data_IF_624409340527
#
_entry.id   IF_624409340527
#
_cell.length_a   1.000
_cell.length_b   1.000
_cell.length_c   1.000
_cell.angle_alpha   90.00
_cell.angle_beta   90.00
_cell.angle_gamma   90.00
#
_symmetry.space_group_name_H-M   'P 1'
#
loop_
_entity.id
_entity.type
_entity.pdbx_description
1 polymer ?
#
# COMPACT_ATOMS: atom_id res chain seq x y z
N UNK A 1 55.43 41.00 -19.65
CA UNK A 1 54.17 40.37 -19.92
C UNK A 1 54.50 39.34 -20.91
N UNK A 2 54.56 38.05 -20.15
CA UNK A 2 53.53 37.05 -20.86
C UNK A 2 53.79 36.63 -22.00
N UNK A 3 54.80 35.49 -22.16
CA UNK A 3 54.47 33.72 -21.72
C UNK A 3 53.57 33.47 -22.89
N UNK A 4 55.35 32.18 -23.68
CA UNK A 4 54.49 31.77 -24.95
C UNK A 4 53.21 30.49 -23.78
N UNK A 5 52.36 30.06 -24.97
CA UNK A 5 51.87 28.65 -24.46
C UNK A 5 51.20 28.11 -25.83
N UNK A 6 51.96 27.07 -25.87
CA UNK A 6 51.70 26.05 -26.95
C UNK A 6 50.70 25.58 -26.57
N UNK A 7 50.12 25.30 -27.73
CA UNK A 7 48.70 24.34 -27.90
C UNK A 7 49.05 22.93 -28.27
N UNK A 8 48.96 22.50 -26.92
CA UNK A 8 49.17 20.57 -26.63
C UNK A 8 47.67 20.33 -27.21
N UNK A 9 47.78 20.04 -28.24
CA UNK A 9 45.82 19.27 -28.87
C UNK A 9 46.25 18.02 -28.12
N UNK A 10 45.97 17.46 -26.85
CA UNK A 10 45.79 16.15 -26.94
C UNK A 10 44.76 15.39 -27.62
N UNK A 11 45.08 14.11 -28.71
CA UNK A 11 44.16 13.74 -29.63
C UNK A 11 43.84 12.37 -28.39
N UNK A 12 42.73 12.53 -28.08
CA UNK A 12 41.91 11.06 -27.41
C UNK A 12 41.79 10.30 -28.03
N UNK A 13 42.60 9.04 -28.11
CA UNK A 13 42.52 8.21 -28.39
C UNK A 13 41.28 7.26 -28.43
N UNK A 14 40.54 7.21 -29.34
CA UNK A 14 38.85 6.34 -29.94
C UNK A 14 39.26 4.46 -29.98
N UNK A 15 38.83 3.82 -28.50
CA UNK A 15 38.29 2.68 -28.70
C UNK A 15 37.24 2.26 -29.31
N UNK A 16 37.10 1.63 -30.15
CA UNK A 16 36.55 0.92 -31.27
C UNK A 16 36.03 -0.68 -30.52
N UNK A 17 35.32 -1.28 -30.31
CA UNK A 17 34.63 -2.37 -29.88
C UNK A 17 34.10 -3.48 -31.16
N UNK A 18 35.68 -3.89 -31.93
CA UNK A 18 34.77 -5.09 -32.84
C UNK A 18 35.31 -6.22 -32.49
N UNK A 19 34.70 -7.37 -32.55
CA UNK A 19 34.94 -8.37 -32.00
C UNK A 19 35.97 -8.92 -30.92
N UNK A 20 35.41 -8.07 -29.44
CA UNK A 20 36.25 -8.17 -28.20
C UNK A 20 37.45 -7.85 -28.38
N UNK A 21 38.40 -7.71 -29.26
CA UNK A 21 39.61 -6.55 -28.94
C UNK A 21 39.23 -4.97 -29.27
N UNK A 22 40.09 -4.86 -28.48
CA UNK A 22 40.10 -2.80 -28.79
C UNK A 22 41.31 -2.53 -29.63
N UNK A 23 40.87 -1.70 -30.43
CA UNK A 23 42.14 -1.33 -31.33
C UNK A 23 42.28 0.06 -31.18
N UNK A 24 43.54 0.67 -30.56
CA UNK A 24 43.78 2.42 -30.99
C UNK A 24 44.11 2.24 -32.01
N UNK A 25 43.15 3.24 -32.74
CA UNK A 25 43.35 4.15 -33.72
C UNK A 25 44.58 5.35 -33.97
N UNK A 26 45.30 5.96 -34.37
CA UNK A 26 45.98 7.17 -34.35
C UNK A 26 45.33 7.72 -35.44
N UNK A 27 44.52 9.16 -35.45
CA UNK A 27 44.14 9.69 -36.41
C UNK A 27 44.76 11.16 -36.60
N UNK A 28 45.18 11.58 -38.01
CA UNK A 28 45.70 12.31 -38.41
C UNK A 28 44.98 13.36 -38.75
N UNK A 29 45.22 14.53 -38.65
CA UNK A 29 44.24 15.88 -38.67
C UNK A 29 44.29 16.46 -40.34
N UNK A 30 44.10 15.57 -40.92
CA UNK A 30 44.35 16.49 -42.88
C UNK A 30 43.87 16.10 -43.05
N UNK A 31 43.04 14.72 -43.16
CA UNK A 31 41.57 14.69 -43.76
C UNK A 31 40.22 15.36 -43.48
N UNK A 32 39.79 15.86 -44.76
CA UNK A 32 38.48 16.95 -44.66
C UNK A 32 37.33 15.92 -44.78
N UNK A 33 37.36 14.69 -45.19
CA UNK A 33 36.70 13.71 -45.31
C UNK A 33 36.07 12.71 -43.62
N UNK A 34 36.99 12.93 -42.88
CA UNK A 34 37.32 12.68 -41.61
C UNK A 34 36.29 13.50 -40.78
N UNK A 35 36.56 15.11 -41.26
CA UNK A 35 36.34 16.27 -40.50
C UNK A 35 34.55 16.20 -40.72
N UNK A 36 34.02 15.69 -41.62
CA UNK A 36 32.83 15.99 -42.62
C UNK A 36 32.27 14.86 -41.76
N UNK A 37 32.86 13.93 -42.02
CA UNK A 37 32.25 12.46 -40.88
C UNK A 37 31.84 12.26 -39.70
N UNK A 38 32.89 13.13 -39.09
CA UNK A 38 32.40 13.77 -37.41
C UNK A 38 31.32 14.66 -37.37
N UNK A 39 31.33 15.55 -38.17
CA UNK A 39 30.32 16.57 -37.87
C UNK A 39 28.91 16.34 -38.06
N UNK A 40 29.25 15.52 -39.24
CA UNK A 40 27.48 14.88 -39.49
C UNK A 40 27.53 13.70 -38.60
N UNK A 41 28.34 12.82 -37.41
CA UNK A 41 27.85 11.44 -36.36
C UNK A 41 27.65 12.85 -35.42
N UNK A 42 28.22 14.06 -34.54
CA UNK A 42 28.12 14.91 -33.99
C UNK A 42 26.99 15.46 -33.88
N UNK A 43 26.46 15.97 -35.12
CA UNK A 43 24.87 16.34 -35.94
C UNK A 43 23.97 15.09 -35.68
N UNK A 44 24.37 14.37 -35.59
CA UNK A 44 23.19 13.05 -35.30
C UNK A 44 22.88 12.60 -33.96
N UNK A 45 24.16 12.54 -33.31
CA UNK A 45 24.33 12.29 -32.02
C UNK A 45 23.74 13.62 -30.83
N UNK A 46 23.39 14.20 -31.29
CA UNK A 46 22.60 15.72 -30.35
C UNK A 46 21.14 15.67 -30.61
N UNK A 47 20.72 14.25 -30.66
CA UNK A 47 18.92 14.44 -30.29
C UNK A 47 18.84 13.13 -29.03
N UNK A 48 19.61 12.67 -28.42
CA UNK A 48 19.39 12.09 -27.19
C UNK A 48 19.50 12.92 -26.06
N UNK A 49 18.21 13.70 -25.81
CA UNK A 49 18.74 14.14 -23.93
C UNK A 49 19.26 13.37 -23.25
N UNK A 50 20.37 13.39 -23.01
CA UNK A 50 20.67 12.66 -21.60
C UNK A 50 19.70 12.80 -20.56
N UNK A 51 18.91 11.90 -20.23
CA UNK A 51 18.23 11.33 -19.40
C UNK A 51 18.64 12.45 -17.86
N UNK A 52 17.73 13.16 -17.64
CA UNK A 52 18.13 14.43 -16.63
C UNK A 52 18.08 13.25 -15.54
N UNK A 53 18.43 13.10 -14.50
CA UNK A 53 18.91 12.52 -13.34
C UNK A 53 17.27 12.11 -12.70
N UNK A 54 16.61 10.86 -13.13
CA UNK A 54 15.20 10.67 -12.82
C UNK A 54 14.74 11.47 -11.55
N UNK A 55 14.12 12.53 -11.75
CA UNK A 55 13.37 13.02 -10.27
C UNK A 55 12.61 12.19 -9.75
N UNK A 56 13.22 11.42 -8.77
CA UNK A 56 12.95 9.92 -8.02
C UNK A 56 11.70 10.13 -7.82
N UNK A 57 10.83 9.57 -8.68
CA UNK A 57 9.11 9.17 -8.19
C UNK A 57 9.18 9.58 -7.37
N UNK A 58 8.49 10.65 -6.13
CA UNK A 58 8.10 10.71 -4.95
C UNK A 58 6.96 9.62 -5.04
N UNK A 59 7.45 8.08 -5.21
CA UNK A 59 5.81 6.76 -5.18
C UNK A 59 5.49 6.69 -4.06
N UNK A 60 4.67 6.55 -3.75
CA UNK A 60 4.16 5.94 -1.95
C UNK A 60 2.46 5.77 -2.35
N UNK A 61 2.07 4.95 -1.95
CA UNK A 61 0.74 4.35 -1.66
C UNK A 61 0.08 4.32 0.03
N UNK A 62 -0.97 4.51 -0.23
CA UNK A 62 -2.10 4.58 0.96
C UNK A 62 -2.66 3.10 1.29
N UNK A 63 -2.34 3.00 2.74
CA UNK A 63 -3.65 1.72 3.25
C UNK A 63 -4.18 1.98 4.41
N UNK A 64 -5.33 1.23 4.60
CA UNK A 64 -5.89 1.37 5.68
C UNK A 64 -5.42 0.36 6.97
N UNK A 65 -4.59 0.80 8.35
CA UNK A 65 -4.83 -0.35 9.16
C UNK A 65 -5.70 -0.15 10.01
N UNK A 66 -7.15 -1.29 10.13
CA UNK A 66 -8.44 -1.54 10.73
C UNK A 66 -7.84 -1.82 12.11
N UNK A 67 -8.47 -1.27 13.33
CA UNK A 67 -8.46 -1.91 14.60
C UNK A 67 -7.58 -1.15 14.86
N UNK A 68 -6.11 -0.19 14.33
CA UNK A 68 -5.18 0.51 15.28
C UNK A 68 -5.59 2.26 14.88
N UNK A 69 -5.15 2.94 16.21
CA UNK A 69 -4.76 4.40 16.00
C UNK A 69 -4.13 5.01 15.30
N UNK A 70 -3.23 4.35 14.98
CA UNK A 70 -0.91 4.61 14.40
C UNK A 70 -0.97 3.70 13.30
N UNK A 71 -0.19 4.15 12.43
CA UNK A 71 0.63 3.45 11.51
C UNK A 71 1.94 2.65 12.14
N UNK A 72 1.94 1.26 11.59
CA UNK A 72 3.18 0.20 11.73
C UNK A 72 4.49 1.59 11.52
N UNK A 73 5.50 1.25 12.09
CA UNK A 73 7.24 2.05 11.96
C UNK A 73 7.46 2.34 10.38
N UNK A 74 7.59 3.36 9.83
CA UNK A 74 8.21 3.87 8.84
C UNK A 74 6.85 4.16 7.49
N UNK A 75 5.93 3.93 8.09
CA UNK A 75 4.58 4.40 7.26
C UNK A 75 4.30 5.80 7.85
N UNK A 76 3.81 6.68 7.43
CA UNK A 76 3.49 8.30 7.90
C UNK A 76 1.87 8.30 8.08
N UNK A 77 1.51 8.58 8.86
CA UNK A 77 0.10 8.99 9.24
C UNK A 77 -0.60 10.13 8.25
N UNK A 78 -1.51 9.13 7.40
CA UNK A 78 -2.33 10.39 6.69
C UNK A 78 -3.45 11.13 7.32
N UNK A 79 -4.29 10.36 8.26
CA UNK A 79 -5.30 10.67 9.63
C UNK A 79 -5.48 9.48 9.89
N UNK A 80 -6.26 9.61 11.45
CA UNK A 80 -7.07 8.64 12.18
C UNK A 80 -8.39 9.03 12.23
N UNK A 81 -8.94 7.60 12.36
CA UNK A 81 -10.71 7.58 12.38
C UNK A 81 -10.93 6.24 13.13
N UNK A 82 -12.39 6.50 12.73
CA UNK A 82 -13.40 5.69 13.64
C UNK A 82 -13.85 4.46 12.01
N UNK A 83 -13.69 3.10 12.32
CA UNK A 83 -14.27 2.36 11.10
C UNK A 83 -15.95 2.84 11.06
N UNK A 84 -16.46 2.83 10.07
CA UNK A 84 -17.99 3.06 9.19
C UNK A 84 -18.33 2.32 8.32
N UNK A 85 -19.47 2.71 8.33
CA UNK A 85 -20.10 1.13 7.04
C UNK A 85 -21.88 1.96 7.41
N UNK A 86 -22.32 0.76 6.97
CA UNK A 86 -24.23 0.61 6.84
C UNK A 86 -24.23 -0.06 8.10
N UNK A 87 -25.63 0.12 8.24
CA UNK A 87 -26.20 -0.79 9.83
C UNK A 87 -26.33 -1.60 9.44
N UNK A 88 -25.80 -2.94 10.17
CA UNK A 88 -25.79 -4.23 9.76
C UNK A 88 -26.94 -4.75 9.50
N UNK A 89 -28.65 -4.48 9.47
CA UNK A 89 -29.62 -5.10 8.68
C UNK A 89 -29.98 -4.15 7.89
N UNK A 90 -29.20 -3.27 7.14
CA UNK A 90 -29.56 -2.94 5.88
C UNK A 90 -29.33 -3.22 4.74
N UNK A 91 -30.23 -3.61 3.74
CA UNK A 91 -29.85 -4.50 2.55
C UNK A 91 -29.13 -3.16 1.53
N UNK A 92 -29.37 -1.92 1.56
CA UNK A 92 -28.58 -1.26 0.50
C UNK A 92 -27.46 -0.25 0.98
N UNK A 93 -27.51 0.64 0.44
CA UNK A 93 -26.18 1.43 0.51
C UNK A 93 -24.81 0.99 0.48
N UNK A 94 -23.53 1.11 0.87
CA UNK A 94 -22.22 1.00 0.15
C UNK A 94 -21.84 -0.39 1.10
N UNK A 95 -20.82 -1.64 0.17
CA UNK A 95 -21.10 -2.69 0.89
C UNK A 95 -19.12 -2.41 1.74
N UNK A 96 -18.16 -1.60 1.60
CA UNK A 96 -17.18 -1.20 2.13
C UNK A 96 -17.01 -1.03 3.23
N UNK A 97 -16.01 -1.28 3.90
CA UNK A 97 -16.05 0.01 5.26
C UNK A 97 -15.22 1.69 4.95
N UNK A 98 -15.58 1.93 5.98
CA UNK A 98 -15.14 3.50 5.93
C UNK A 98 -14.32 3.79 6.97
N UNK A 99 -13.18 4.21 6.48
CA UNK A 99 -12.12 5.11 7.59
C UNK A 99 -12.63 6.50 7.54
N UNK A 100 -13.89 6.43 8.77
CA UNK A 100 -14.07 7.98 9.07
C UNK A 100 -12.87 8.88 9.53
N UNK A 101 -12.49 9.85 9.23
CA UNK A 101 -11.81 10.88 10.12
C UNK A 101 -12.47 11.39 11.24
N UNK A 102 -11.82 11.76 12.31
CA UNK A 102 -11.85 12.09 13.47
C UNK A 102 -12.12 13.80 13.38
N UNK A 103 -11.76 13.91 12.65
CA UNK A 103 -12.05 15.47 12.45
C UNK A 103 -12.75 16.07 10.61
N UNK A 104 -14.26 15.67 10.45
CA UNK A 104 -14.75 15.39 9.31
C UNK A 104 -15.26 16.99 9.30
N UNK A 105 -15.20 17.64 8.25
CA UNK A 105 -15.85 18.31 7.39
C UNK A 105 -17.28 18.68 7.17
N UNK A 106 -18.27 18.99 8.07
CA UNK A 106 -19.91 18.67 8.23
C UNK A 106 -20.43 19.59 6.64
N UNK A 107 -21.47 18.67 6.08
CA UNK A 107 -22.15 19.30 4.99
C UNK A 107 -23.46 20.22 5.87
N UNK A 108 -24.09 20.60 5.38
CA UNK A 108 -25.76 21.33 5.81
C UNK A 108 -26.14 20.52 6.44
N UNK A 109 -26.69 20.40 8.31
CA UNK A 109 -27.86 19.06 8.54
C UNK A 109 -29.20 19.58 7.79
N UNK A 110 -29.58 17.85 7.62
CA UNK A 110 -30.73 17.96 6.86
C UNK A 110 -31.57 16.89 7.39
N UNK A 111 -32.88 17.14 7.71
CA UNK A 111 -34.14 16.32 8.26
C UNK A 111 -34.75 15.24 7.60
N UNK A 112 -34.35 14.51 6.52
CA UNK A 112 -34.85 13.73 6.04
C UNK A 112 -34.32 12.20 6.03
N UNK A 113 -34.97 11.15 5.41
CA UNK A 113 -34.64 9.84 5.28
C UNK A 113 -33.92 9.28 4.03
N UNK A 114 -32.83 9.63 4.65
CA UNK A 114 -31.58 9.53 3.59
C UNK A 114 -30.85 8.17 4.03
N UNK A 115 -29.99 7.16 2.94
CA UNK A 115 -28.99 6.26 3.33
C UNK A 115 -27.75 6.67 4.63
N UNK A 116 -28.11 6.42 5.62
CA UNK A 116 -27.39 6.68 6.85
C UNK A 116 -25.97 5.92 6.93
N UNK A 117 -24.40 6.63 7.22
CA UNK A 117 -23.11 6.19 7.88
C UNK A 117 -23.01 5.83 9.06
N UNK A 118 -23.38 4.89 9.75
CA UNK A 118 -22.74 4.47 11.68
C UNK A 118 -21.52 4.16 11.45
N UNK A 119 -21.05 4.21 12.96
CA UNK A 119 -19.99 3.60 13.20
C UNK A 119 -19.31 2.08 13.56
N UNK A 120 -18.74 1.69 13.23
CA UNK A 120 -18.47 0.27 13.76
C UNK A 120 -18.09 -0.02 14.66
N UNK A 121 -18.29 -1.37 15.15
CA UNK A 121 -18.25 -2.22 16.76
C UNK A 121 -17.37 -3.72 15.77
N UNK A 122 -16.79 -4.13 16.91
CA UNK A 122 -16.19 -5.27 17.29
C UNK A 122 -17.31 -6.15 17.63
N UNK A 123 -17.88 -7.49 17.18
CA UNK A 123 -18.88 -8.27 17.68
C UNK A 123 -18.21 -9.77 18.14
N UNK A 124 -17.76 -9.53 19.30
CA UNK A 124 -17.29 -10.84 19.65
C UNK A 124 -17.82 -11.49 21.07
N UNK A 125 -17.79 -12.32 21.57
CA UNK A 125 -18.18 -13.41 21.99
C UNK A 125 -16.98 -14.25 22.42
N UNK A 126 -17.39 -15.29 23.96
CA UNK A 126 -16.71 -16.01 24.29
C UNK A 126 -16.15 -17.64 23.58
N UNK A 127 -17.48 -17.78 22.23
CA UNK A 127 -17.50 -18.86 21.49
C UNK A 127 -16.70 -18.10 20.17
N UNK A 128 -16.82 -16.77 19.99
CA UNK A 128 -16.80 -16.12 18.42
C UNK A 128 -15.27 -15.37 18.26
N UNK A 129 -14.94 -15.33 19.41
CA UNK A 129 -13.55 -14.18 19.36
C UNK A 129 -12.11 -15.00 18.45
N UNK A 130 -11.22 -14.24 18.10
CA UNK A 130 -10.24 -15.19 17.73
C UNK A 130 -9.18 -14.92 18.72
N UNK A 131 -8.22 -15.75 18.46
CA UNK A 131 -7.12 -16.40 19.34
C UNK A 131 -6.56 -15.30 19.99
N UNK A 132 -6.68 -14.86 21.06
CA UNK A 132 -5.69 -14.29 21.96
C UNK A 132 -6.70 -12.92 22.22
N UNK A 133 -7.95 -12.62 21.53
CA UNK A 133 -8.66 -11.83 21.71
C UNK A 133 -9.11 -11.78 23.11
N UNK A 134 -9.66 -10.39 23.92
CA UNK A 134 -10.16 -10.24 24.72
C UNK A 134 -11.97 -10.51 24.77
N UNK A 135 -12.74 -11.03 25.41
CA UNK A 135 -14.43 -10.22 25.55
C UNK A 135 -14.68 -9.25 25.80
N UNK A 136 -13.84 -8.79 26.07
CA UNK A 136 -13.99 -7.04 26.54
C UNK A 136 -13.73 -6.16 25.62
N UNK A 137 -13.71 -6.32 24.32
CA UNK A 137 -13.34 -5.70 23.15
C UNK A 137 -14.86 -5.91 22.67
N UNK A 138 -15.98 -6.60 22.56
CA UNK A 138 -17.50 -6.85 22.48
C UNK A 138 -17.88 -5.01 22.87
N UNK A 139 -18.56 -5.02 21.58
CA UNK A 139 -19.34 -3.97 21.06
C UNK A 139 -18.94 -2.48 21.57
N UNK A 140 -17.29 -2.58 21.28
CA UNK A 140 -16.52 -1.65 21.04
C UNK A 140 -16.27 -1.06 19.77
N UNK A 141 -16.57 0.78 20.08
CA UNK A 141 -15.90 1.25 18.36
C UNK A 141 -14.74 0.99 17.81
N UNK A 142 -14.35 0.51 16.81
CA UNK A 142 -13.31 -0.11 16.06
C UNK A 142 -12.56 1.20 16.00
N UNK A 143 -11.23 1.40 15.76
CA UNK A 143 -10.15 2.44 14.96
C UNK A 143 -10.09 2.18 14.38
N UNK A 144 -9.33 3.29 13.00
CA UNK A 144 -8.97 3.00 11.88
C UNK A 144 -7.58 3.90 11.87
N UNK A 145 -6.63 4.13 10.84
CA UNK A 145 -5.56 4.69 10.59
C UNK A 145 -5.04 4.35 9.18
N UNK A 146 -5.60 5.58 8.05
CA UNK A 146 -5.00 6.06 6.80
C UNK A 146 -3.16 6.13 6.77
N UNK A 147 -2.45 4.97 6.66
CA UNK A 147 -0.64 5.34 6.31
C UNK A 147 -0.40 5.27 5.25
N UNK A 148 0.39 5.99 4.87
CA UNK A 148 0.90 6.20 3.52
C UNK A 148 2.41 5.54 3.90
N UNK A 149 2.60 4.80 2.89
CA UNK A 149 4.02 4.57 2.53
C UNK A 149 5.08 5.19 1.22
N UNK A 150 6.08 5.61 1.67
CA UNK A 150 7.15 5.75 1.15
C UNK A 150 7.85 4.88 0.05
N UNK A 151 8.20 5.32 -1.33
CA UNK A 151 9.08 4.43 -1.99
C UNK A 151 8.31 3.09 -2.28
N UNK A 152 7.28 3.10 -2.24
CA UNK A 152 6.41 1.70 -2.39
C UNK A 152 5.52 2.45 -3.78
N UNK A 153 4.64 1.46 -4.77
CA UNK A 153 3.91 1.25 -5.82
C UNK A 153 3.09 0.79 -5.67
N UNK A 154 2.90 -0.26 -4.78
CA UNK A 154 1.11 -1.29 -4.67
C UNK A 154 1.07 -1.40 -3.09
N UNK A 155 -0.07 -2.02 -2.76
CA UNK A 155 -0.28 -2.64 -1.80
C UNK A 155 -1.62 -3.83 -1.92
N UNK A 156 -1.05 -4.64 -1.37
CA UNK A 156 -2.07 -6.31 -1.33
C UNK A 156 -2.21 -6.58 0.49
N UNK A 157 -3.49 -6.76 0.17
CA UNK A 157 -4.40 -7.73 1.55
C UNK A 157 -4.05 -9.08 0.75
N UNK A 158 -3.41 -10.18 1.53
CA UNK A 158 -3.49 -11.64 1.27
C UNK A 158 -4.23 -12.16 2.89
N UNK A 159 -5.44 -12.86 2.45
CA UNK A 159 -6.20 -13.80 3.37
C UNK A 159 -5.54 -14.94 3.74
N UNK A 160 -5.76 -15.79 4.50
CA UNK A 160 -4.84 -16.61 4.88
C UNK A 160 -3.65 -16.73 5.36
N UNK A 161 -2.95 -15.98 5.59
CA UNK A 161 -1.12 -15.85 5.97
C UNK A 161 -0.81 -15.13 6.87
N UNK A 162 -0.22 -14.79 7.28
CA UNK A 162 0.77 -13.84 8.85
C UNK A 162 1.46 -13.52 8.18
N UNK A 163 2.49 -13.44 7.08
CA UNK A 163 3.06 -12.89 6.09
C UNK A 163 3.21 -12.95 4.79
N UNK A 164 3.59 -11.94 4.16
CA UNK A 164 3.96 -12.02 2.92
C UNK A 164 4.57 -12.45 2.04
N UNK A 165 4.98 -12.81 0.30
CA UNK A 165 5.27 -13.77 -0.22
C UNK A 165 6.56 -13.14 -0.34
N UNK A 166 7.58 -13.63 -1.17
CA UNK A 166 9.09 -12.79 -1.22
C UNK A 166 8.41 -11.47 -1.76
N UNK A 167 9.48 -10.70 -1.44
CA UNK A 167 9.57 -9.56 -2.27
C UNK A 167 9.36 -8.69 -2.07
N UNK A 168 7.76 -9.23 -0.77
CA UNK A 168 6.66 -8.01 -0.47
C UNK A 168 6.89 -7.47 1.35
N UNK A 169 6.61 -6.41 1.39
CA UNK A 169 7.08 -6.16 2.99
C UNK A 169 5.93 -5.94 3.75
N UNK A 170 6.07 -6.76 4.49
CA UNK A 170 4.38 -6.79 5.83
C UNK A 170 4.92 -5.17 6.38
N UNK A 171 3.57 -4.62 6.34
CA UNK A 171 2.85 -3.35 7.16
C UNK A 171 2.34 -3.78 8.24
N UNK A 172 1.11 -4.74 8.07
CA UNK A 172 0.81 -5.15 9.53
C UNK A 172 0.11 -6.78 9.24
N UNK A 173 -0.02 -7.41 10.24
CA UNK A 173 -1.21 -8.70 10.06
C UNK A 173 -2.29 -8.78 11.48
N UNK A 174 -2.90 -9.93 11.22
CA UNK A 174 -4.44 -9.85 11.71
C UNK A 174 -4.96 -10.91 11.68
N UNK A 175 -6.25 -10.69 11.76
CA UNK A 175 -7.58 -11.61 11.67
C UNK A 175 -8.60 -11.30 10.34
N UNK A 176 -8.71 -11.91 10.03
CA UNK A 176 -9.56 -11.36 8.60
C UNK A 176 -11.18 -11.62 9.16
N UNK A 177 -11.88 -10.34 9.00
CA UNK A 177 -12.98 -9.86 9.67
C UNK A 177 -14.18 -9.10 8.65
N UNK A 178 -15.41 -9.64 8.71
CA UNK A 178 -16.40 -9.50 7.95
C UNK A 178 -18.07 -8.85 8.48
N UNK A 179 -18.93 -8.39 8.40
CA UNK A 179 -20.56 -9.39 8.72
C UNK A 179 -20.62 -10.43 9.10
N UNK A 180 -21.71 -10.59 10.83
CA UNK A 180 -22.28 -11.90 10.47
C UNK A 180 -22.76 -12.62 9.13
N UNK A 181 -22.63 -14.02 9.22
CA UNK A 181 -23.00 -14.51 7.88
C UNK A 181 -24.61 -14.63 7.95
N UNK A 182 -25.89 -13.91 9.10
CA UNK A 182 -27.03 -13.78 8.99
C UNK A 182 -27.75 -12.55 8.25
N UNK A 183 -26.47 -11.65 8.62
CA UNK A 183 -26.59 -10.02 8.06
C UNK A 183 -26.88 -10.28 6.29
N UNK A 184 -26.27 -8.42 5.74
CA UNK A 184 -26.27 -8.40 4.46
C UNK A 184 -24.78 -7.88 4.07
N UNK A 185 -24.44 -8.23 3.31
CA UNK A 185 -22.81 -8.96 2.81
C UNK A 185 -21.97 -7.38 3.08
N UNK A 186 -20.98 -7.83 3.75
CA UNK A 186 -19.46 -6.74 3.80
C UNK A 186 -18.77 -6.71 3.05
N UNK A 187 -17.86 -6.14 2.91
CA UNK A 187 -16.65 -6.57 2.62
C UNK A 187 -15.92 -7.17 3.50
N UNK A 188 -14.34 -7.45 3.13
CA UNK A 188 -13.44 -8.44 4.24
C UNK A 188 -12.59 -7.31 4.94
N UNK A 189 -12.40 -7.13 5.76
CA UNK A 189 -11.13 -5.96 6.16
C UNK A 189 -10.28 -7.20 7.16
N UNK A 190 -8.90 -6.74 6.99
CA UNK A 190 -8.03 -7.42 8.05
C UNK A 190 -7.85 -6.62 9.19
N UNK A 191 -8.19 -6.81 10.26
CA UNK A 191 -7.72 -6.21 11.18
C UNK A 191 -6.82 -6.66 12.42
N UNK A 192 -5.92 -5.17 12.43
CA UNK A 192 -4.70 -5.76 13.11
C UNK A 192 -4.73 -6.96 13.98
N UNK A 193 -3.33 -7.61 14.74
CA UNK A 193 -3.68 -9.06 15.75
C UNK A 193 -3.59 -8.37 16.98
N UNK A 194 -3.20 -7.15 17.32
CA UNK A 194 -3.50 -6.02 18.52
C UNK A 194 -4.01 -5.09 18.48
N UNK A 195 -5.47 -5.22 18.23
CA UNK A 195 -6.52 -4.62 17.72
C UNK A 195 -6.91 -4.02 19.22
N UNK A 196 -7.58 -2.66 19.43
CA UNK A 196 -7.19 -1.76 19.95
C UNK A 196 -9.09 -0.84 20.03
N UNK A 197 -9.97 -0.79 21.12
CA UNK A 197 -10.96 -0.42 21.26
C UNK A 197 -10.43 1.40 20.98
N UNK A 198 -11.88 2.21 20.20
CA UNK A 198 -11.78 3.53 19.86
C UNK A 198 -11.22 4.41 21.38
N UNK A 199 -12.61 3.73 22.60
CA UNK A 199 -12.17 4.30 23.93
C UNK A 199 -12.71 3.08 24.61
N UNK A 200 -13.15 3.45 26.15
CA UNK A 200 -13.37 2.50 26.88
C UNK A 200 -15.03 2.17 26.99
N UNK A 201 -15.92 3.26 26.35
CA UNK A 201 -17.48 3.56 26.66
C UNK A 201 -17.42 1.80 25.90
N UNK A 202 -18.84 1.09 26.52
CA UNK A 202 -19.60 0.17 26.03
C UNK A 202 -21.09 0.82 25.60
N UNK A 203 -21.15 0.30 24.42
CA UNK A 203 -22.00 0.12 23.45
C UNK A 203 -22.48 -0.15 22.33
N UNK A 204 -23.78 -1.00 22.49
CA UNK A 204 -23.98 -1.77 21.50
C UNK A 204 -24.89 -1.09 20.72
N UNK A 205 -24.73 -0.44 20.07
CA UNK A 205 -25.28 0.68 18.95
C UNK A 205 -26.01 -0.15 17.62
N UNK A 206 -25.12 -1.39 17.78
CA UNK A 206 -26.00 -2.10 16.02
C UNK A 206 -25.53 -1.47 14.70
N UNK A 207 -24.17 -0.63 14.57
CA UNK A 207 -24.29 -0.30 13.70
C UNK A 207 -23.43 -0.84 12.75
N UNK A 208 -22.40 -0.57 12.20
CA UNK A 208 -21.45 -1.68 11.23
C UNK A 208 -20.61 -2.63 11.81
N UNK A 209 -20.86 -3.68 11.55
CA UNK A 209 -20.24 -4.92 12.42
C UNK A 209 -18.58 -5.55 12.00
N UNK A 210 -18.13 -5.97 12.54
CA UNK A 210 -16.74 -6.91 12.62
C UNK A 210 -17.11 -8.07 13.51
N UNK A 211 -17.19 -9.10 12.97
CA UNK A 211 -17.31 -10.39 13.25
C UNK A 211 -16.19 -11.21 12.84
N UNK A 212 -15.52 -12.16 13.83
CA UNK A 212 -13.99 -13.15 13.04
C UNK A 212 -14.49 -13.67 12.06
N UNK A 213 -14.17 -14.26 10.78
CA UNK A 213 -14.16 -15.57 10.08
C UNK A 213 -13.14 -16.73 10.52
N UNK A 214 -14.24 -18.09 10.19
CA UNK A 214 -13.68 -18.77 10.58
C UNK A 214 -14.05 -19.55 8.91
N UNK A 215 -12.06 -20.48 8.40
CA UNK A 215 -12.84 -21.24 7.44
C UNK A 215 -13.67 -22.26 7.47
N UNK A 216 -14.16 -23.04 6.52
CA UNK A 216 -15.08 -24.04 6.19
C UNK A 216 -15.00 -24.37 5.65
N UNK A 217 -14.77 -26.05 5.90
CA UNK A 217 -13.99 -27.18 4.84
C UNK A 217 -15.09 -27.97 4.02
N UNK A 218 -14.72 -28.17 2.59
CA UNK A 218 -16.04 -28.44 1.62
C UNK A 218 -15.22 -28.11 0.47
N UNK A 219 -16.02 -26.92 0.36
CA UNK A 219 -15.52 -26.24 -1.02
C UNK A 219 -13.94 -26.00 -1.16
N UNK A 220 -13.84 -25.39 0.29
CA UNK A 220 -12.82 -25.01 0.51
C UNK A 220 -12.28 -26.23 0.57
N UNK A 221 -11.23 -26.60 0.12
CA UNK A 221 -9.66 -27.67 0.37
C UNK A 221 -9.05 -27.73 1.81
N UNK A 222 -9.18 -28.97 2.32
CA UNK A 222 -8.53 -29.01 3.95
C UNK A 222 -7.87 -30.58 3.84
N UNK A 223 -6.61 -30.62 3.80
CA UNK A 223 -5.58 -29.31 3.67
C UNK A 223 -5.43 -28.90 2.41
N UNK A 224 -4.64 -27.31 2.03
CA UNK A 224 -4.15 -26.67 3.56
C UNK A 224 -4.62 -26.26 4.22
N UNK A 225 -5.49 -25.65 4.12
CA UNK A 225 -6.35 -24.86 5.54
C UNK A 225 -6.89 -26.13 6.00
N UNK A 226 -7.17 -25.25 7.69
CA UNK A 226 -7.77 -26.70 8.60
C UNK A 226 -9.31 -26.16 8.98
N UNK A 227 -10.44 -27.02 9.18
CA UNK A 227 -11.51 -26.77 9.41
C UNK A 227 -11.72 -25.77 10.77
N UNK A 228 -12.25 -24.99 10.74
CA UNK A 228 -13.13 -24.30 11.78
C UNK A 228 -12.39 -23.21 12.21
N UNK A 229 -10.71 -22.68 11.37
CA UNK A 229 -9.54 -22.03 11.46
C UNK A 229 -9.93 -20.71 11.80
N UNK A 230 -9.32 -19.68 12.68
CA UNK A 230 -9.57 -18.49 12.35
C UNK A 230 -8.50 -18.00 11.34
N UNK A 231 -9.54 -17.15 10.55
CA UNK A 231 -8.80 -16.50 8.98
C UNK A 231 -7.79 -15.33 9.52
N UNK A 232 -6.49 -15.79 9.20
CA UNK A 232 -5.51 -14.80 9.22
C UNK A 232 -5.46 -13.67 8.55
N UNK A 233 -4.64 -12.92 8.27
CA UNK A 233 -4.37 -11.79 6.99
C UNK A 233 -3.45 -10.79 7.44
N UNK A 234 -2.35 -10.51 6.31
CA UNK A 234 -1.40 -10.03 6.35
C UNK A 234 -1.63 -9.00 4.77
N UNK A 235 -1.32 -7.56 5.20
CA UNK A 235 -1.35 -6.06 4.33
C UNK A 235 0.32 -5.75 4.07
N UNK A 236 0.38 -5.97 2.74
CA UNK A 236 1.87 -6.10 2.35
C UNK A 236 2.40 -4.79 1.39
N UNK A 237 3.04 -4.51 0.95
CA UNK A 237 3.95 -3.48 0.39
C UNK A 237 4.88 -3.77 -0.55
N UNK A 238 5.16 -2.99 -1.93
CA UNK A 238 5.79 -3.33 -3.16
C UNK A 238 6.24 -2.05 -3.15
#
# INVERSE_FOLDING_TARGET
>A
MLSTCMAVVIATVIMVVENNECKDYTLSATDQSLIDMMKIYLHTSRKDECPSPSKTSKSGVTYVRWGKKICPKGADIVYTGQVGGTQYNYRGGGVNYLCLPNDPENGQHQSYDNNQVYGSEYQLSSSMKSSGWSESMADKEVPCAVCYQKHRSTVLMIPGRKTCYKGWIPEYNGYLMSDHNTHFRRDFACVDINAEPMDNKNGNEDGAVLYPLRTKCGSLRCPPYTNEADVLCVVCTK
#
